data_IF_637227682485
#
_entry.id   IF_637227682485
#
_cell.length_a   1.000
_cell.length_b   1.000
_cell.length_c   1.000
_cell.angle_alpha   90.00
_cell.angle_beta   90.00
_cell.angle_gamma   90.00
#
_symmetry.space_group_name_H-M   'P 1'
#
loop_
_entity.id
_entity.type
_entity.pdbx_description
1 polymer ?
#
# COMPACT_ATOMS: atom_id res chain seq x y z
N UNK A 1 13.28 -10.84 15.22
CA UNK A 1 11.99 -11.76 15.32
C UNK A 1 10.94 -11.39 15.94
N UNK A 2 9.90 -10.45 15.41
CA UNK A 2 8.69 -9.93 16.38
C UNK A 2 7.69 -11.05 16.12
N UNK A 3 6.70 -11.49 16.97
CA UNK A 3 5.76 -11.90 17.08
C UNK A 3 4.36 -11.35 16.02
N UNK A 4 3.59 -11.75 15.73
CA UNK A 4 2.51 -10.75 14.91
C UNK A 4 1.83 -9.79 16.03
N UNK A 5 1.34 -8.46 15.67
CA UNK A 5 0.85 -7.59 16.25
C UNK A 5 1.87 -6.90 17.60
N UNK A 6 2.91 -7.54 18.05
CA UNK A 6 4.14 -7.22 18.55
C UNK A 6 4.75 -5.86 17.57
N UNK A 7 4.89 -5.57 16.73
CA UNK A 7 5.83 -4.30 16.12
C UNK A 7 5.40 -2.95 16.31
N UNK A 8 4.10 -2.78 16.54
CA UNK A 8 3.12 -1.68 16.81
C UNK A 8 3.64 -1.33 18.45
N UNK A 9 3.44 -2.56 19.31
CA UNK A 9 3.38 -2.02 20.44
C UNK A 9 4.90 -2.00 21.43
N UNK A 10 5.81 -2.64 20.41
CA UNK A 10 7.38 -2.24 20.73
C UNK A 10 7.50 -0.55 20.03
N UNK A 11 7.27 -0.42 18.99
CA UNK A 11 7.20 0.96 19.01
C UNK A 11 6.49 1.85 19.47
N UNK A 12 5.20 1.85 20.40
CA UNK A 12 4.50 2.62 21.42
C UNK A 12 4.95 2.62 22.98
N UNK A 13 5.71 1.82 22.86
CA UNK A 13 6.27 1.37 24.70
C UNK A 13 7.45 1.84 24.41
N UNK A 14 8.21 2.40 22.99
CA UNK A 14 9.47 3.31 23.10
C UNK A 14 9.02 4.94 22.74
N UNK A 15 7.96 5.29 22.79
CA UNK A 15 7.09 6.38 23.04
C UNK A 15 6.70 6.64 21.89
N UNK A 16 6.94 5.96 20.54
CA UNK A 16 6.96 6.13 19.51
C UNK A 16 5.18 5.84 18.74
N UNK A 17 5.07 6.33 17.42
CA UNK A 17 4.34 5.89 16.10
C UNK A 17 4.63 5.23 15.27
N UNK A 18 3.91 4.43 15.17
CA UNK A 18 3.44 3.64 13.52
C UNK A 18 2.21 3.80 12.07
N UNK A 19 2.66 3.47 11.36
CA UNK A 19 1.72 3.35 10.31
C UNK A 19 2.07 3.06 8.81
N UNK A 20 1.09 2.60 8.44
CA UNK A 20 1.09 3.22 6.94
C UNK A 20 0.54 3.36 5.83
N UNK A 21 0.70 3.51 4.79
CA UNK A 21 -0.48 3.78 3.83
C UNK A 21 -0.36 2.93 2.65
N UNK A 22 -1.05 2.70 1.23
CA UNK A 22 -1.22 2.39 0.37
C UNK A 22 -2.15 3.00 -0.95
N UNK A 23 -1.18 3.66 -1.74
CA UNK A 23 -1.19 3.89 -3.38
C UNK A 23 -1.27 3.32 -4.16
N UNK A 24 -1.59 3.59 -5.39
CA UNK A 24 -1.31 2.59 -6.84
C UNK A 24 -0.11 2.51 -7.15
N UNK A 25 1.13 2.92 -6.82
CA UNK A 25 2.63 2.84 -7.12
C UNK A 25 3.17 2.43 -5.93
N UNK A 26 2.86 2.38 -4.50
CA UNK A 26 3.84 2.26 -3.39
C UNK A 26 3.10 2.18 -2.03
N UNK A 27 3.44 1.31 -1.32
CA UNK A 27 3.18 1.17 0.32
C UNK A 27 4.04 1.39 0.78
N UNK A 28 4.01 2.85 1.63
CA UNK A 28 4.89 3.29 2.63
C UNK A 28 4.01 2.71 4.34
N UNK A 29 5.80 2.09 4.76
CA UNK A 29 5.56 2.22 6.31
C UNK A 29 6.36 3.22 7.01
N UNK A 30 5.73 3.79 7.89
CA UNK A 30 6.79 5.34 8.82
C UNK A 30 6.75 4.81 9.66
N UNK A 31 7.45 5.14 10.73
CA UNK A 31 7.45 5.81 12.34
C UNK A 31 8.22 7.08 12.26
N UNK A 32 7.58 7.36 13.41
CA UNK A 32 8.20 7.98 13.98
C UNK A 32 8.33 8.41 15.80
N UNK A 33 9.76 8.35 15.87
CA UNK A 33 10.72 7.65 17.12
C UNK A 33 11.70 8.68 17.71
N UNK A 34 12.28 8.67 19.00
CA UNK A 34 13.32 9.34 18.88
C UNK A 34 14.53 8.70 18.38
N UNK A 35 15.41 9.69 17.70
CA UNK A 35 16.83 9.34 17.53
C UNK A 35 17.58 8.54 17.71
N UNK A 36 17.75 8.52 19.37
CA UNK A 36 18.46 7.46 20.00
C UNK A 36 17.81 5.71 19.55
N UNK A 37 16.68 5.56 19.18
CA UNK A 37 15.64 4.29 18.54
C UNK A 37 15.91 3.97 17.09
N UNK A 38 16.33 5.12 16.43
CA UNK A 38 16.48 5.18 15.19
C UNK A 38 16.66 3.75 14.62
N UNK A 39 18.30 3.00 15.04
CA UNK A 39 18.76 1.89 15.15
C UNK A 39 18.24 0.74 14.57
N UNK A 40 17.54 0.29 16.35
CA UNK A 40 16.21 -0.44 16.94
C UNK A 40 15.11 -0.31 15.73
N UNK A 41 14.35 0.70 15.42
CA UNK A 41 13.33 0.69 14.22
C UNK A 41 13.75 0.52 12.67
N UNK A 42 15.10 0.86 12.34
CA UNK A 42 15.60 -0.24 10.88
C UNK A 42 15.93 -1.17 10.95
N UNK A 43 16.73 -1.82 12.33
CA UNK A 43 16.89 -3.35 12.24
C UNK A 43 14.96 -4.01 12.35
N UNK A 44 13.74 -3.50 12.93
CA UNK A 44 12.88 -3.99 13.10
C UNK A 44 12.56 -4.23 11.29
N UNK A 45 12.38 -2.99 10.64
CA UNK A 45 12.21 -3.13 9.16
C UNK A 45 12.87 -3.99 8.04
N UNK A 46 14.00 -3.54 8.65
CA UNK A 46 14.81 -5.25 7.70
C UNK A 46 14.55 -6.22 7.93
N UNK A 47 14.42 -6.87 9.45
CA UNK A 47 13.95 -8.53 9.68
C UNK A 47 12.11 -8.27 9.35
N UNK A 48 11.39 -7.23 8.73
CA UNK A 48 10.30 -7.50 8.34
C UNK A 48 10.49 -7.82 6.72
N UNK A 49 11.52 -7.18 5.81
CA UNK A 49 11.61 -7.09 4.84
C UNK A 49 12.02 -8.47 4.24
N UNK A 50 12.80 -8.82 5.42
CA UNK A 50 13.22 -10.48 4.39
C UNK A 50 12.69 -12.24 5.58
N UNK A 51 11.72 -11.69 6.99
CA UNK A 51 11.38 -12.81 7.22
C UNK A 51 9.85 -12.75 7.83
N UNK A 52 9.42 -11.64 6.95
CA UNK A 52 7.75 -12.31 7.68
C UNK A 52 7.35 -13.45 7.29
N UNK A 53 6.74 -13.66 8.17
CA UNK A 53 6.15 -15.09 8.71
C UNK A 53 4.47 -14.79 8.76
N UNK A 54 3.41 -15.31 7.46
CA UNK A 54 2.17 -15.00 7.79
C UNK A 54 1.67 -16.22 8.19
N UNK A 55 0.59 -16.40 9.22
CA UNK A 55 -0.38 -17.56 9.17
C UNK A 55 -1.13 -17.40 8.81
N UNK A 56 -1.96 -18.74 8.59
CA UNK A 56 -3.04 -18.67 7.92
C UNK A 56 -4.40 -18.00 8.22
N UNK A 57 -4.76 -18.32 9.36
CA UNK A 57 -5.48 -17.81 10.37
C UNK A 57 -5.16 -16.21 10.11
N UNK A 58 -4.24 -15.48 10.51
CA UNK A 58 -4.21 -13.94 10.27
C UNK A 58 -4.06 -13.54 9.08
N UNK A 59 -3.77 -13.87 7.64
CA UNK A 59 -4.52 -13.75 6.45
C UNK A 59 -5.78 -13.86 6.65
N UNK A 60 -6.73 -14.26 6.85
CA UNK A 60 -7.76 -14.77 6.68
C UNK A 60 -8.72 -14.00 7.42
N UNK A 61 -8.01 -13.62 8.82
CA UNK A 61 -8.58 -12.79 9.72
C UNK A 61 -8.45 -10.84 9.08
N UNK A 62 -7.25 -10.96 8.54
CA UNK A 62 -6.82 -9.56 7.95
C UNK A 62 -7.87 -9.47 6.82
N UNK A 63 -7.59 -9.93 5.84
CA UNK A 63 -8.55 -10.38 4.62
C UNK A 63 -9.95 -9.95 5.00
N UNK A 64 -10.21 -10.41 5.97
CA UNK A 64 -11.81 -10.02 6.81
C UNK A 64 -12.30 -8.55 6.71
N UNK A 65 -10.91 -8.05 7.69
CA UNK A 65 -10.87 -6.67 8.49
C UNK A 65 -10.75 -6.03 6.90
N UNK A 66 -10.08 -6.32 5.48
CA UNK A 66 -9.66 -5.31 4.32
C UNK A 66 -11.14 -5.44 3.81
N UNK A 67 -11.95 -6.73 3.89
CA UNK A 67 -13.68 -6.75 3.07
C UNK A 67 -14.33 -5.33 3.89
N UNK A 68 -14.30 -5.56 5.86
CA UNK A 68 -15.12 -4.49 6.26
C UNK A 68 -14.88 -3.25 5.70
N UNK A 69 -13.36 -2.89 5.71
CA UNK A 69 -12.63 -1.98 5.15
C UNK A 69 -13.49 -1.37 4.26
N UNK A 70 -13.36 -1.90 3.38
CA UNK A 70 -13.87 -1.83 1.69
C UNK A 70 -15.60 -1.18 2.07
N UNK A 71 -16.39 -2.14 2.59
CA UNK A 71 -17.91 -1.85 2.98
C UNK A 71 -17.65 -0.57 3.28
N UNK A 72 -17.18 -0.12 4.85
CA UNK A 72 -17.53 1.09 5.16
C UNK A 72 -17.12 2.45 4.47
N UNK A 73 -15.85 2.17 3.87
CA UNK A 73 -15.26 3.20 2.92
C UNK A 73 -15.88 3.48 1.49
N UNK A 74 -16.10 2.36 0.39
CA UNK A 74 -17.34 2.29 -0.20
C UNK A 74 -17.81 2.00 -0.67
N UNK A 75 -18.75 0.80 -0.36
CA UNK A 75 -20.21 0.17 -0.26
C UNK A 75 -20.91 1.24 0.16
N UNK A 76 -20.22 1.76 1.91
CA UNK A 76 -21.53 2.23 2.74
C UNK A 76 -21.77 4.04 2.00
N UNK A 77 -20.95 4.33 0.77
CA UNK A 77 -20.89 5.56 0.44
C UNK A 77 -21.55 5.79 -1.78
N UNK A 78 -22.10 6.44 -1.18
CA UNK A 78 -22.69 6.40 -3.33
C UNK A 78 -21.43 7.29 -3.97
N UNK A 79 -21.20 8.31 -3.21
CA UNK A 79 -19.93 9.02 -4.18
C UNK A 79 -18.60 8.23 -4.18
N UNK A 80 -18.22 7.42 -3.04
CA UNK A 80 -17.13 6.59 -3.45
C UNK A 80 -17.43 5.42 -4.45
N UNK A 81 -18.68 4.62 -4.41
CA UNK A 81 -18.85 3.71 -5.39
C UNK A 81 -19.15 4.39 -6.96
N UNK A 82 -19.45 5.56 -7.23
CA UNK A 82 -19.49 6.55 -8.45
C UNK A 82 -18.03 6.89 -8.64
N UNK A 83 -17.04 6.92 -8.22
CA UNK A 83 -15.77 7.63 -8.04
C UNK A 83 -15.25 5.88 -8.53
N UNK A 84 -15.52 5.08 -7.85
CA UNK A 84 -14.44 3.85 -8.50
C UNK A 84 -14.67 3.54 -9.57
N UNK A 85 -16.09 3.70 -10.12
CA UNK A 85 -17.31 3.15 -11.37
C UNK A 85 -16.12 3.96 -12.50
N UNK A 86 -16.26 5.72 -11.64
CA UNK A 86 -15.54 6.39 -12.40
C UNK A 86 -14.04 6.38 -13.24
N UNK A 87 -13.41 6.09 -12.10
CA UNK A 87 -11.95 5.78 -12.57
C UNK A 87 -11.75 4.32 -13.86
N UNK A 88 -12.63 3.31 -13.12
CA UNK A 88 -12.72 2.13 -14.19
C UNK A 88 -13.07 2.27 -15.32
N UNK A 89 -13.94 3.32 -15.78
CA UNK A 89 -14.44 3.87 -16.99
C UNK A 89 -13.72 5.14 -17.81
N UNK A 90 -12.49 5.58 -16.73
CA UNK A 90 -11.64 6.64 -17.16
C UNK A 90 -10.66 5.92 -17.87
N UNK A 91 -10.27 5.02 -17.60
CA UNK A 91 -8.44 4.42 -17.54
C UNK A 91 -9.10 2.48 -17.98
N UNK A 92 -8.80 2.99 -19.82
CA UNK A 92 -8.80 1.74 -20.44
C UNK A 92 -7.60 0.61 -20.33
N UNK A 93 -6.66 0.96 -20.13
CA UNK A 93 -5.73 0.00 -20.22
C UNK A 93 -4.56 0.44 -19.24
N UNK A 94 -4.78 1.62 -18.33
CA UNK A 94 -4.14 1.71 -17.13
C UNK A 94 -4.03 1.22 -15.92
N UNK A 95 -3.40 0.23 -15.14
CA UNK A 95 -4.03 -0.44 -14.16
C UNK A 95 -4.59 1.04 -12.55
N UNK A 96 -4.54 2.10 -12.71
CA UNK A 96 -5.31 3.10 -12.04
C UNK A 96 -6.53 3.18 -11.98
N UNK A 97 -7.12 2.39 -13.11
CA UNK A 97 -8.80 1.77 -12.87
C UNK A 97 -9.10 0.86 -12.17
N UNK A 98 -8.06 0.12 -11.37
CA UNK A 98 -8.11 -1.05 -10.25
C UNK A 98 -8.15 -0.02 -9.33
N UNK A 99 -9.02 -0.50 -7.80
CA UNK A 99 -9.45 0.07 -6.65
C UNK A 99 -8.21 0.06 -6.18
N UNK A 100 -7.34 0.63 -5.21
CA UNK A 100 -6.52 1.00 -4.55
C UNK A 100 -6.65 -0.54 -2.90
N UNK A 101 -7.77 -0.41 -2.91
CA UNK A 101 -8.28 -1.64 -2.01
C UNK A 101 -8.45 -3.04 -2.65
N UNK A 102 -8.38 -3.03 -4.16
CA UNK A 102 -9.21 -3.82 -4.82
C UNK A 102 -10.47 -3.94 -4.78
N UNK A 103 -10.73 -5.02 -5.85
CA UNK A 103 -12.24 -5.19 -5.86
C UNK A 103 -12.56 -6.68 -5.06
N UNK A 104 -14.20 -6.77 -4.38
CA UNK A 104 -14.52 -7.14 -3.70
C UNK A 104 -14.53 -8.61 -3.62
N UNK A 105 -15.18 -8.96 -4.56
CA UNK A 105 -14.61 -10.50 -5.28
C UNK A 105 -13.71 -10.81 -5.30
N UNK A 106 -12.32 -10.29 -5.45
CA UNK A 106 -11.02 -10.85 -5.75
C UNK A 106 -10.29 -10.70 -4.33
N UNK A 107 -10.25 -9.31 -3.39
CA UNK A 107 -10.52 -9.75 -2.04
C UNK A 107 -11.00 -10.89 -1.31
N UNK A 108 -12.18 -11.28 -1.64
CA UNK A 108 -12.79 -12.65 -1.09
C UNK A 108 -12.23 -13.56 -1.50
N UNK A 109 -11.31 -13.34 -2.48
CA UNK A 109 -10.60 -15.06 -2.86
C UNK A 109 -9.03 -15.00 -2.38
N UNK A 110 -8.34 -13.58 -1.92
CA UNK A 110 -7.13 -13.57 -1.37
C UNK A 110 -6.63 -15.02 -0.58
N UNK A 111 -6.32 -15.71 -0.78
CA UNK A 111 -5.12 -17.02 0.17
C UNK A 111 -3.85 -16.11 0.63
N UNK A 112 -3.55 -17.02 1.81
CA UNK A 112 -2.35 -16.96 2.32
C UNK A 112 -1.13 -17.07 1.10
N UNK A 113 -1.00 -17.88 0.44
CA UNK A 113 -0.21 -18.38 -0.99
C UNK A 113 -0.16 -16.94 -1.83
N UNK A 114 -0.96 -16.27 -1.89
CA UNK A 114 -1.33 -15.16 -2.83
C UNK A 114 -0.96 -13.92 -2.03
N UNK A 115 -0.20 -13.69 -1.01
CA UNK A 115 -0.09 -12.74 0.00
C UNK A 115 1.44 -13.00 0.18
N UNK A 116 2.06 -14.35 0.20
CA UNK A 116 3.21 -14.79 0.68
C UNK A 116 3.98 -14.17 -0.86
N UNK A 117 3.19 -15.09 -2.03
CA UNK A 117 4.10 -14.83 -3.54
C UNK A 117 3.76 -13.46 -3.87
N UNK A 118 3.33 -12.61 -3.45
CA UNK A 118 3.08 -11.14 -3.48
C UNK A 118 4.35 -10.50 -2.40
N UNK A 119 4.73 -10.52 -1.68
CA UNK A 119 5.50 -10.68 -0.65
C UNK A 119 6.90 -10.86 -1.38
N UNK A 120 6.92 -12.24 -1.37
CA UNK A 120 8.41 -12.56 -2.34
C UNK A 120 8.41 -12.02 -2.92
N UNK A 121 7.96 -11.41 -4.15
CA UNK A 121 8.16 -10.71 -5.52
C UNK A 121 8.73 -9.62 -5.65
N UNK A 122 7.72 -8.67 -4.55
CA UNK A 122 8.06 -7.06 -4.44
C UNK A 122 8.62 -6.94 -2.97
N UNK A 123 9.11 -7.36 -2.05
CA UNK A 123 9.97 -6.87 -1.01
C UNK A 123 11.10 -7.07 -1.03
N UNK A 124 11.94 -6.71 -1.53
CA UNK A 124 13.39 -6.49 -1.80
C UNK A 124 13.85 -5.20 -1.79
N UNK A 125 15.44 -5.21 -1.09
CA UNK A 125 16.00 -3.99 -0.96
C UNK A 125 16.24 -2.65 -2.50
N UNK A 126 16.10 -3.68 -3.36
CA UNK A 126 16.09 -3.30 -5.10
C UNK A 126 15.03 -2.70 -5.54
N UNK A 127 13.74 -2.57 -4.47
CA UNK A 127 12.40 -2.14 -4.87
C UNK A 127 12.03 -1.63 -3.58
N UNK A 128 13.11 -0.98 -2.72
CA UNK A 128 12.58 -0.11 -1.55
C UNK A 128 13.24 0.95 -1.42
N UNK A 129 12.62 2.05 -0.70
CA UNK A 129 13.32 3.47 -0.70
C UNK A 129 13.24 3.39 0.61
N UNK A 130 14.36 3.96 1.29
CA UNK A 130 14.38 4.43 2.87
C UNK A 130 14.44 6.01 2.82
N UNK A 131 13.81 6.24 3.58
CA UNK A 131 14.16 7.94 3.79
C UNK A 131 14.03 7.81 5.30
N UNK A 132 14.79 9.00 6.27
CA UNK A 132 14.69 9.51 7.01
C UNK A 132 14.90 10.86 7.31
N UNK A 133 14.08 11.73 8.38
CA UNK A 133 14.18 12.92 8.61
C UNK A 133 13.97 12.96 10.11
N UNK A 134 14.43 14.02 10.40
CA UNK A 134 14.68 14.71 11.71
C UNK A 134 16.09 14.92 12.18
N UNK A 135 16.44 14.94 13.78
CA UNK A 135 18.00 15.53 13.91
C UNK A 135 18.34 14.38 13.88
N UNK A 136 19.28 13.98 12.58
CA UNK A 136 19.91 13.15 12.08
C UNK A 136 21.02 13.97 10.95
N UNK A 137 22.39 13.70 10.92
CA UNK A 137 22.84 13.64 9.46
C UNK A 137 22.89 12.81 8.29
N UNK A 138 23.29 13.30 7.11
CA UNK A 138 22.88 11.94 6.15
C UNK A 138 23.97 10.98 6.13
N UNK A 139 25.63 11.90 7.14
CA UNK A 139 26.11 10.48 7.16
C UNK A 139 26.15 9.53 8.31
N UNK A 140 25.27 9.99 9.04
CA UNK A 140 24.92 8.91 10.55
C UNK A 140 24.33 8.12 10.08
N UNK A 141 22.81 8.40 8.48
CA UNK A 141 21.68 7.72 8.42
C UNK A 141 22.52 6.71 7.49
N UNK A 142 23.62 6.93 6.77
CA UNK A 142 24.27 6.16 5.39
C UNK A 142 24.91 5.13 6.07
N UNK A 143 25.75 5.45 7.25
CA UNK A 143 26.49 4.63 8.06
C UNK A 143 25.49 3.11 8.91
N UNK A 144 24.58 3.72 9.01
CA UNK A 144 23.32 3.09 9.77
C UNK A 144 22.60 1.95 8.64
N UNK A 145 22.17 2.91 7.36
CA UNK A 145 21.45 2.19 5.96
C UNK A 145 22.81 0.99 5.61
N UNK A 146 23.99 1.29 5.77
CA UNK A 146 25.09 0.49 4.98
C UNK A 146 25.12 -1.23 5.83
N UNK A 147 24.54 -0.33 7.13
CA UNK A 147 25.05 -1.77 8.61
C UNK A 147 24.04 -2.87 8.42
N UNK A 148 22.91 -2.30 8.64
CA UNK A 148 21.53 -2.69 8.19
C UNK A 148 21.35 -3.17 6.88
N UNK A 149 21.19 -2.51 6.23
CA UNK A 149 20.58 -2.95 4.59
C UNK A 149 21.45 -3.48 3.63
N UNK A 150 22.71 -3.30 3.68
CA UNK A 150 23.83 -3.14 2.88
C UNK A 150 24.10 -4.55 2.86
N UNK A 151 23.54 -5.34 3.60
CA UNK A 151 23.84 -6.99 3.50
C UNK A 151 22.95 -7.50 2.65
N UNK A 152 21.71 -6.87 2.25
CA UNK A 152 20.54 -7.31 1.96
C UNK A 152 20.58 -7.86 0.69
N UNK A 153 20.05 -9.11 -0.35
CA UNK A 153 20.47 -9.17 -1.54
C UNK A 153 19.71 -9.10 -1.99
N UNK A 154 19.76 -8.07 -3.51
CA UNK A 154 18.88 -7.65 -3.76
C UNK A 154 17.82 -8.90 -4.86
N UNK A 155 16.50 -9.05 -5.37
CA UNK A 155 15.87 -9.86 -6.04
C UNK A 155 15.88 -9.68 -7.17
N UNK A 156 16.58 -10.68 -8.15
CA UNK A 156 16.40 -10.79 -9.57
C UNK A 156 14.99 -10.79 -9.84
N UNK A 157 14.21 -11.37 -9.12
CA UNK A 157 12.43 -11.23 -9.77
C UNK A 157 11.96 -9.71 -9.70
N UNK A 158 12.78 -8.31 -9.28
CA UNK A 158 12.32 -7.06 -9.65
C UNK A 158 12.74 -7.21 -10.54
N UNK A 159 11.83 -6.63 -11.44
CA UNK A 159 11.77 -5.92 -13.04
C UNK A 159 11.44 -4.48 -13.31
N UNK A 160 12.16 -3.29 -14.53
CA UNK A 160 11.97 -2.67 -14.28
C UNK A 160 10.33 -2.28 -15.05
N UNK A 161 9.86 -1.43 -14.20
CA UNK A 161 8.75 -1.24 -14.00
C UNK A 161 7.96 -0.85 -15.86
N UNK A 162 7.09 -1.43 -16.47
CA UNK A 162 6.66 -0.81 -17.82
C UNK A 162 5.54 -0.30 -17.50
N UNK A 163 4.67 1.26 -17.63
CA UNK A 163 3.54 1.17 -17.80
C UNK A 163 3.10 1.26 -18.83
N UNK A 164 1.65 0.83 -18.71
CA UNK A 164 0.78 0.41 -20.25
C UNK A 164 0.35 1.97 -20.43
N UNK A 165 0.89 2.39 -21.94
CA UNK A 165 0.12 3.54 -22.52
C UNK A 165 -1.49 3.71 -22.53
N UNK A 166 -2.28 4.45 -21.90
CA UNK A 166 -3.45 4.73 -21.93
C UNK A 166 -3.62 4.87 -23.48
N UNK A 167 -5.21 4.40 -24.48
CA UNK A 167 -5.43 5.22 -25.52
C UNK A 167 -6.02 5.93 -25.54
N UNK A 168 -6.36 6.58 -26.45
CA UNK A 168 -6.50 8.28 -27.19
C UNK A 168 -8.33 8.12 -26.64
N UNK A 169 -8.86 8.13 -25.89
CA UNK A 169 -10.32 8.26 -25.64
C UNK A 169 -10.97 9.43 -26.72
N UNK A 170 -11.85 8.46 -27.92
CA UNK A 170 -12.69 8.91 -28.67
C UNK A 170 -13.66 9.38 -28.44
N UNK A 171 -14.71 8.74 -27.07
CA UNK A 171 -15.98 9.13 -26.84
C UNK A 171 -16.14 9.31 -25.74
N UNK A 172 -17.07 10.15 -25.53
CA UNK A 172 -17.31 10.68 -24.19
C UNK A 172 -18.08 9.37 -23.20
N UNK A 173 -17.98 9.54 -22.15
CA UNK A 173 -18.63 8.62 -21.23
C UNK A 173 -19.66 9.02 -20.07
N UNK A 174 -20.47 8.87 -19.87
CA UNK A 174 -21.59 9.50 -18.47
C UNK A 174 -21.92 8.26 -17.84
N UNK A 175 -21.73 8.38 -16.72
CA UNK A 175 -21.78 7.56 -15.87
C UNK A 175 -23.23 8.38 -15.04
N UNK A 176 -24.53 7.02 -14.16
CA UNK A 176 -25.12 8.38 -13.30
C UNK A 176 -25.44 7.35 -12.36
N UNK A 177 -25.20 7.23 -11.17
CA UNK A 177 -25.42 6.63 -9.99
C UNK A 177 -26.96 7.30 -9.21
N UNK A 178 -27.90 6.93 -9.20
CA UNK A 178 -29.00 7.00 -8.06
C UNK A 178 -29.10 6.09 -6.99
N UNK A 179 -28.79 7.08 -5.85
CA UNK A 179 -29.42 5.89 -4.67
C UNK A 179 -29.77 7.00 -3.35
N UNK A 180 -30.59 6.26 -2.74
CA UNK A 180 -31.24 7.55 -1.79
C UNK A 180 -30.27 7.80 -0.46
N UNK A 181 -28.95 7.18 -0.76
CA UNK A 181 -28.34 7.90 0.02
C UNK A 181 -27.59 8.83 -0.09
N UNK A 182 -27.47 9.57 -1.51
CA UNK A 182 -26.60 10.72 -2.16
C UNK A 182 -27.93 11.76 -1.31
N UNK A 183 -26.99 12.78 -0.87
CA UNK A 183 -27.55 13.82 -0.81
C UNK A 183 -28.25 14.58 -1.63
N UNK A 184 -27.01 15.91 -2.22
CA UNK A 184 -27.42 16.63 -3.47
C UNK A 184 -26.98 16.02 -4.84
N UNK A 185 -27.83 16.28 -5.44
CA UNK A 185 -27.26 16.21 -6.87
C UNK A 185 -25.67 16.83 -6.85
N UNK A 186 -25.34 16.35 -7.63
CA UNK A 186 -23.45 16.34 -7.66
C UNK A 186 -23.02 15.76 -9.23
N UNK A 187 -22.53 16.66 -10.02
CA UNK A 187 -21.70 16.31 -11.38
C UNK A 187 -20.02 16.39 -11.25
N UNK A 188 -19.48 15.83 -11.64
CA UNK A 188 -18.23 15.43 -11.49
C UNK A 188 -17.76 15.64 -13.00
N UNK A 189 -16.81 16.04 -13.22
CA UNK A 189 -16.21 15.78 -14.87
C UNK A 189 -14.71 15.62 -14.60
N UNK A 190 -14.11 14.23 -15.29
CA UNK A 190 -12.86 13.98 -15.57
C UNK A 190 -12.21 13.96 -16.09
N UNK A 191 -11.00 14.36 -16.55
CA UNK A 191 -10.27 14.52 -18.14
C UNK A 191 -8.74 13.45 -17.69
N UNK A 192 -8.21 12.88 -18.27
CA UNK A 192 -6.99 12.57 -18.61
C UNK A 192 -6.04 13.88 -18.96
N UNK A 193 -4.89 13.82 -18.05
CA UNK A 193 -3.96 14.93 -18.60
C UNK A 193 -2.55 14.24 -18.45
N UNK A 194 -1.65 14.47 -19.95
CA UNK A 194 -0.48 14.15 -20.00
C UNK A 194 0.26 14.72 -18.70
N UNK A 195 1.23 13.97 -17.92
CA UNK A 195 2.13 14.48 -17.01
C UNK A 195 3.69 15.16 -17.73
#
# INVERSE_FOLDING_TARGET
KIATGEFSKIISRLGGQDNAFTSHDATAYFQRISKDRLRQVMEMEADRMLNLKLAEKEVLTERDVILEERRSRIENNPGSVLDEQMSAALYQNHPYGIPVIGWMHEIAKLSREDALSFYKRYYAPNNAILVVSGDVTPAEVKTLADQIFGSLKPSDAIKSRVRPKEPEHRAARRLELRDARAGKPTLYRYNLAPR
#
